data_IF_416607837530
#
_entry.id   IF_416607837530
#
_cell.length_a   1.000
_cell.length_b   1.000
_cell.length_c   1.000
_cell.angle_alpha   90.00
_cell.angle_beta   90.00
_cell.angle_gamma   90.00
#
_symmetry.space_group_name_H-M   'P 1'
#
loop_
_entity.id
_entity.type
_entity.pdbx_description
1 polymer ?
#
# COMPACT_ATOMS: atom_id res chain seq x y z
N UNK A 1 -3.01 16.16 14.81
CA UNK A 1 -4.42 15.45 15.20
C UNK A 1 -3.77 14.05 16.13
N UNK A 2 -3.54 13.49 17.36
CA UNK A 2 -2.58 13.02 18.11
C UNK A 2 -2.54 11.48 17.14
N UNK A 3 -1.25 11.12 17.03
CA UNK A 3 -0.87 9.84 16.82
C UNK A 3 -1.41 8.77 17.83
N UNK A 4 -2.40 8.30 17.73
CA UNK A 4 -2.54 6.99 18.37
C UNK A 4 -1.64 6.44 18.17
N UNK A 5 -0.57 6.29 18.67
CA UNK A 5 0.51 5.24 18.70
C UNK A 5 0.10 3.58 18.66
N UNK A 6 -0.34 2.85 17.60
CA UNK A 6 -0.33 1.83 17.60
C UNK A 6 0.70 1.04 18.15
N UNK A 7 0.69 0.13 19.11
CA UNK A 7 1.65 -0.77 20.06
C UNK A 7 2.18 -1.68 18.62
N UNK A 8 3.55 -1.47 19.21
CA UNK A 8 4.52 -2.19 18.15
C UNK A 8 4.28 -3.45 17.14
N UNK A 9 3.54 -4.61 18.17
CA UNK A 9 3.19 -5.98 17.62
C UNK A 9 1.30 -6.16 16.89
N UNK A 10 1.27 -4.72 16.48
CA UNK A 10 0.21 -4.26 15.60
C UNK A 10 0.67 -3.70 14.23
N UNK A 11 1.88 -3.34 14.37
CA UNK A 11 2.63 -2.33 12.82
C UNK A 11 3.40 -3.29 12.38
N UNK A 12 3.34 -3.36 10.98
CA UNK A 12 3.91 -3.83 9.83
C UNK A 12 4.68 -2.66 9.47
N UNK A 13 6.08 -2.28 9.22
CA UNK A 13 6.88 -1.16 9.20
C UNK A 13 7.78 -1.73 8.36
N UNK A 14 8.04 -1.44 6.81
CA UNK A 14 9.01 -2.06 5.75
C UNK A 14 9.54 -0.53 5.60
N UNK A 15 10.57 -0.60 4.68
CA UNK A 15 11.54 0.74 3.55
C UNK A 15 11.93 0.24 2.69
N UNK A 16 12.37 1.10 1.60
CA UNK A 16 12.97 0.50 0.87
C UNK A 16 13.78 2.08 -0.02
N UNK A 17 14.50 1.67 -0.27
CA UNK A 17 15.42 3.06 -0.96
C UNK A 17 15.74 2.57 -2.47
N UNK A 18 15.11 3.68 -3.79
CA UNK A 18 15.08 4.13 -4.55
C UNK A 18 15.78 4.89 -5.36
N UNK A 19 16.93 3.96 -6.44
CA UNK A 19 17.29 5.08 -7.16
C UNK A 19 16.87 5.49 -8.30
N UNK A 20 15.71 6.74 -7.83
CA UNK A 20 15.11 7.51 -9.01
C UNK A 20 14.30 8.41 -8.17
N UNK A 21 14.50 9.86 -8.66
CA UNK A 21 13.78 10.53 -8.50
C UNK A 21 12.59 10.34 -8.15
N UNK A 22 11.66 11.41 -6.54
CA UNK A 22 10.25 11.08 -5.94
C UNK A 22 9.53 11.17 -6.80
N UNK A 23 9.54 12.40 -8.01
CA UNK A 23 8.78 12.36 -9.11
C UNK A 23 8.37 10.93 -9.85
N UNK A 24 9.33 10.17 -10.15
CA UNK A 24 9.27 9.30 -10.95
C UNK A 24 8.20 8.04 -9.90
N UNK A 25 9.16 7.76 -8.59
CA UNK A 25 8.65 6.85 -7.96
C UNK A 25 7.17 7.01 -8.12
N UNK A 26 6.92 7.89 -7.32
CA UNK A 26 5.00 8.99 -7.25
C UNK A 26 4.66 8.31 -8.57
N UNK A 27 4.92 8.81 -9.83
CA UNK A 27 4.18 8.67 -10.84
C UNK A 27 3.35 6.93 -10.94
N UNK A 28 4.64 6.23 -10.47
CA UNK A 28 4.64 4.73 -10.94
C UNK A 28 3.45 4.27 -9.95
N UNK A 29 3.26 4.69 -8.41
CA UNK A 29 2.84 4.78 -7.20
C UNK A 29 1.14 4.66 -7.32
N UNK A 30 1.38 6.20 -8.15
CA UNK A 30 -0.10 6.83 -8.12
C UNK A 30 -0.82 6.06 -9.26
N UNK A 31 0.08 5.50 -10.73
CA UNK A 31 -0.74 5.10 -11.54
C UNK A 31 -1.34 3.74 -11.32
N UNK A 32 -2.24 3.65 -10.75
CA UNK A 32 -3.40 2.50 -10.28
C UNK A 32 -3.81 1.82 -11.66
N UNK A 33 -3.71 2.39 -12.75
CA UNK A 33 -3.96 2.01 -13.72
C UNK A 33 -3.37 0.77 -14.45
N UNK A 34 -1.68 0.82 -14.35
CA UNK A 34 -0.87 -0.10 -14.59
C UNK A 34 -0.71 -0.94 -13.72
N UNK A 35 -1.13 -1.28 -12.28
CA UNK A 35 -0.67 -2.07 -11.41
C UNK A 35 -0.95 -3.83 -11.85
N UNK A 36 -1.83 -4.21 -12.82
CA UNK A 36 -2.01 -5.95 -13.39
C UNK A 36 -0.52 -6.10 -14.10
N UNK A 37 0.13 -4.69 -14.42
CA UNK A 37 1.08 -4.94 -15.44
C UNK A 37 2.28 -5.57 -14.77
N UNK A 38 2.28 -5.12 -13.57
CA UNK A 38 3.91 -5.07 -12.60
C UNK A 38 3.93 -5.60 -11.37
N UNK A 39 2.68 -5.53 -10.73
CA UNK A 39 2.59 -5.84 -9.08
C UNK A 39 1.62 -7.22 -9.12
N UNK A 40 2.38 -8.04 -8.45
CA UNK A 40 1.63 -9.14 -8.51
C UNK A 40 0.66 -9.29 -7.03
N UNK A 41 0.92 -8.68 -6.02
CA UNK A 41 0.46 -7.95 -4.58
C UNK A 41 -0.98 -7.59 -4.28
N UNK A 42 -0.59 -5.87 -4.83
CA UNK A 42 -2.08 -5.20 -5.24
C UNK A 42 -2.00 -5.81 -6.40
N UNK A 43 -3.04 -6.12 -7.20
CA UNK A 43 -2.96 -6.32 -8.67
C UNK A 43 -4.12 -5.79 -9.12
N UNK A 44 -4.88 -4.41 -8.53
CA UNK A 44 -5.69 -3.49 -9.08
C UNK A 44 -6.44 -2.50 -7.61
N UNK A 45 -6.73 -1.09 -8.43
CA UNK A 45 -6.93 0.05 -7.28
C UNK A 45 -7.90 0.55 -8.47
N UNK A 46 -9.07 0.90 -7.78
CA UNK A 46 -10.39 1.18 -8.96
C UNK A 46 -11.04 2.10 -7.93
N UNK A 47 -10.96 3.44 -7.96
CA UNK A 47 -12.34 4.20 -7.73
C UNK A 47 -14.06 3.59 -7.80
N UNK A 48 -14.81 3.70 -6.86
CA UNK A 48 -15.35 3.29 -6.62
C UNK A 48 -16.87 4.13 -7.87
N UNK A 49 -16.19 5.59 -6.98
CA UNK A 49 -17.33 6.55 -7.85
C UNK A 49 -16.91 7.30 -9.22
N UNK A 50 -17.71 7.30 -9.85
CA UNK A 50 -17.60 7.90 -11.61
C UNK A 50 -17.00 9.03 -11.40
N UNK A 51 -16.17 9.38 -10.89
CA UNK A 51 -15.02 10.07 -10.59
C UNK A 51 -13.58 9.56 -10.93
N UNK A 52 -13.73 8.69 -12.01
CA UNK A 52 -12.53 7.81 -12.08
C UNK A 52 -11.29 8.51 -12.34
N UNK A 53 -11.22 10.26 -12.83
CA UNK A 53 -10.22 10.59 -13.59
C UNK A 53 -10.30 11.76 -12.47
N UNK A 54 -10.36 11.85 -11.43
CA UNK A 54 -10.03 12.64 -10.58
C UNK A 54 -8.93 12.27 -9.54
N UNK A 55 -8.55 13.65 -9.09
CA UNK A 55 -7.07 12.73 -8.28
C UNK A 55 -7.62 12.60 -7.00
N UNK A 56 -6.77 11.64 -6.22
CA UNK A 56 -7.36 10.75 -5.10
C UNK A 56 -7.55 12.38 -4.43
N UNK A 57 -8.59 11.81 -3.39
CA UNK A 57 -9.56 12.31 -2.37
C UNK A 57 -9.39 11.78 -0.71
N UNK A 58 -9.15 12.18 -0.21
CA UNK A 58 -9.69 11.55 1.70
C UNK A 58 -11.36 11.41 1.24
N UNK A 59 -11.55 10.54 2.15
CA UNK A 59 -13.31 10.05 1.98
C UNK A 59 -13.38 9.04 0.31
N UNK A 60 -12.78 9.51 -0.23
CA UNK A 60 -12.50 8.46 -1.59
C UNK A 60 -12.87 7.06 -1.14
N UNK A 61 -14.20 5.70 -1.69
CA UNK A 61 -13.50 4.65 -2.01
C UNK A 61 -13.14 4.13 -3.07
N UNK A 62 -12.49 2.64 -2.52
CA UNK A 62 -11.23 2.11 -3.71
C UNK A 62 -11.72 0.82 -3.16
N UNK A 63 -11.82 -0.16 -4.89
CA UNK A 63 -11.94 -1.40 -4.61
C UNK A 63 -10.36 -1.50 -5.14
N UNK A 64 -9.98 -2.22 -4.19
CA UNK A 64 -8.47 -2.88 -4.28
C UNK A 64 -8.39 -4.34 -4.19
N UNK A 65 -7.96 -5.01 -5.16
CA UNK A 65 -7.51 -6.45 -5.39
C UNK A 65 -6.32 -6.75 -5.07
N UNK A 66 -6.07 -7.26 -3.78
CA UNK A 66 -4.89 -8.27 -3.48
C UNK A 66 -4.99 -9.45 -3.35
N UNK A 67 -3.76 -10.18 -3.61
CA UNK A 67 -3.32 -11.70 -3.84
C UNK A 67 -2.30 -11.85 -3.47
N UNK A 68 -1.81 -13.13 -3.33
CA UNK A 68 -0.77 -13.90 -2.95
C UNK A 68 -0.71 -14.62 -4.54
N UNK A 69 1.17 -14.25 -4.90
CA UNK A 69 1.21 -15.27 -6.26
C UNK A 69 0.74 -16.76 -6.13
N UNK A 70 0.05 -17.24 -7.04
CA UNK A 70 -0.24 -18.87 -6.83
C UNK A 70 -2.18 -18.71 -6.10
N UNK A 71 -2.32 -17.76 -5.30
CA UNK A 71 -3.55 -17.97 -4.12
C UNK A 71 -4.86 -17.30 -5.51
N UNK A 72 -6.02 -17.16 -4.82
CA UNK A 72 -7.39 -16.86 -5.65
C UNK A 72 -7.24 -14.99 -4.94
N UNK A 73 -6.99 -14.09 -5.72
CA UNK A 73 -7.34 -12.56 -5.22
C UNK A 73 -8.61 -12.19 -4.49
N UNK A 74 -8.42 -11.26 -3.87
CA UNK A 74 -10.14 -11.08 -2.85
C UNK A 74 -10.02 -9.39 -3.04
N UNK A 75 -10.70 -8.71 -3.76
CA UNK A 75 -11.40 -7.19 -3.74
C UNK A 75 -12.14 -7.38 -2.21
N UNK A 76 -11.95 -5.68 -1.85
CA UNK A 76 -12.24 -5.31 -0.72
C UNK A 76 -12.53 -3.42 -1.20
N UNK A 77 -13.46 -3.13 -0.37
CA UNK A 77 -13.98 -1.93 -0.18
C UNK A 77 -12.96 -1.09 0.55
N UNK A 78 -12.26 0.06 0.43
CA UNK A 78 -11.06 0.78 1.32
C UNK A 78 -11.67 1.90 1.06
N UNK A 79 -11.43 2.87 2.32
CA UNK A 79 -11.38 4.49 2.02
C UNK A 79 -10.49 4.90 2.17
N UNK A 80 -9.90 5.95 1.38
CA UNK A 80 -8.82 7.21 1.71
C UNK A 80 -8.63 7.50 3.09
N UNK A 81 -7.83 7.91 3.59
CA UNK A 81 -7.68 8.35 5.02
C UNK A 81 -6.32 9.75 4.69
N UNK A 82 -5.35 8.88 3.77
CA UNK A 82 -4.58 10.06 3.72
C UNK A 82 -4.29 10.27 1.96
N UNK A 83 -4.13 11.76 1.49
CA UNK A 83 -3.74 11.57 -0.19
C UNK A 83 -3.23 13.04 -0.24
N UNK A 84 -1.85 12.74 0.17
CA UNK A 84 -1.14 13.97 -0.36
C UNK A 84 -0.31 13.75 -1.70
N UNK A 85 0.64 14.51 -2.27
CA UNK A 85 1.51 14.74 -2.88
C UNK A 85 2.76 14.08 -2.54
N UNK A 86 3.11 13.37 -1.72
CA UNK A 86 3.76 12.05 -1.48
C UNK A 86 3.88 10.98 -0.65
N UNK A 87 2.28 10.94 -0.57
CA UNK A 87 2.03 9.53 0.53
C UNK A 87 0.33 9.53 -0.05
N UNK A 88 -0.08 8.40 0.19
CA UNK A 88 -1.29 7.90 0.64
C UNK A 88 -1.66 7.05 1.74
N UNK A 89 -2.89 6.90 2.01
CA UNK A 89 -3.40 5.85 3.14
C UNK A 89 -4.75 5.71 2.70
N UNK A 90 -4.87 4.27 2.90
CA UNK A 90 -6.60 3.55 2.97
C UNK A 90 -6.82 3.07 4.21
N UNK A 91 -7.68 2.63 4.74
CA UNK A 91 -8.39 2.15 5.50
C UNK A 91 -9.76 1.24 4.72
N UNK A 92 -9.04 -0.26 5.65
CA UNK A 92 -10.08 -1.30 5.12
C UNK A 92 -10.28 -1.94 6.57
N UNK A 93 -11.81 -2.55 6.39
CA UNK A 93 -12.35 -3.27 7.42
C UNK A 93 -12.88 -4.52 6.65
N UNK A 94 -12.48 -5.93 7.50
CA UNK A 94 -13.08 -6.92 6.89
C UNK A 94 -14.01 -7.51 8.22
N UNK A 95 -15.08 -7.63 7.10
CA UNK A 95 -16.55 -8.52 8.27
C UNK A 95 -17.45 -7.95 8.67
N UNK A 96 -19.27 -8.35 8.87
CA UNK A 96 -20.48 -7.40 9.37
C UNK A 96 -20.04 -6.90 10.56
N UNK A 97 -19.22 -7.39 11.26
CA UNK A 97 -18.90 -6.72 12.84
C UNK A 97 -17.49 -5.94 13.30
N UNK A 98 -17.14 -5.52 12.14
CA UNK A 98 -15.58 -4.41 11.96
C UNK A 98 -14.32 -5.32 13.01
N UNK A 99 -14.33 -6.77 12.91
CA UNK A 99 -13.85 -7.35 13.86
C UNK A 99 -12.22 -7.20 13.15
N UNK A 100 -11.64 -6.65 12.15
CA UNK A 100 -10.29 -6.68 11.85
C UNK A 100 -10.42 -5.68 10.92
N UNK A 101 -9.30 -4.56 11.33
CA UNK A 101 -9.15 -3.52 10.01
C UNK A 101 -8.15 -3.16 10.50
N UNK A 102 -7.68 -2.25 9.07
CA UNK A 102 -6.18 -1.81 8.47
C UNK A 102 -5.78 -0.78 8.18
N UNK A 103 -5.12 0.72 8.54
CA UNK A 103 -4.88 1.36 7.85
C UNK A 103 -3.46 1.65 7.14
N UNK A 104 -3.44 1.47 5.85
CA UNK A 104 -2.25 1.07 5.24
C UNK A 104 -1.65 2.14 4.44
N UNK A 105 -0.41 2.36 4.24
CA UNK A 105 -0.11 3.96 4.16
C UNK A 105 1.54 3.56 3.20
N UNK A 106 1.41 4.26 2.36
CA UNK A 106 2.68 4.61 1.15
C UNK A 106 3.16 6.00 1.39
N UNK A 107 4.37 6.36 2.14
CA UNK A 107 4.84 7.36 2.05
C UNK A 107 6.68 7.56 1.23
N UNK A 108 6.25 8.79 0.48
CA UNK A 108 7.55 8.51 0.09
C UNK A 108 8.40 9.65 0.70
N UNK A 109 10.00 10.03 0.90
CA UNK A 109 10.89 10.62 1.13
C UNK A 109 12.16 10.52 0.30
N UNK A 110 12.29 12.22 -0.34
CA UNK A 110 13.03 12.57 -1.26
C UNK A 110 14.61 12.53 -0.16
N UNK A 111 15.28 11.52 -0.34
CA UNK A 111 16.72 11.25 0.37
C UNK A 111 18.09 11.90 -0.52
N UNK A 112 17.90 12.45 -1.21
CA UNK A 112 18.56 13.36 -2.04
C UNK A 112 19.58 12.95 -3.22
N UNK A 113 20.30 13.22 -4.34
CA UNK A 113 20.84 12.72 -5.01
C UNK A 113 20.05 11.62 -6.05
N UNK A 114 19.00 12.16 -6.62
CA UNK A 114 17.90 11.22 -7.16
C UNK A 114 17.42 9.83 -6.50
N UNK A 115 17.61 9.86 -5.46
CA UNK A 115 17.37 8.36 -4.45
C UNK A 115 16.00 8.88 -3.60
N UNK A 116 14.82 7.86 -3.56
CA UNK A 116 13.32 8.15 -2.96
C UNK A 116 13.41 6.73 -2.09
N UNK A 117 13.19 7.08 -0.95
CA UNK A 117 12.48 6.07 -0.03
C UNK A 117 11.19 5.93 0.42
N UNK A 118 10.58 5.00 -0.01
CA UNK A 118 9.03 4.35 -0.08
C UNK A 118 9.01 3.51 1.57
N UNK A 119 8.20 4.11 2.24
CA UNK A 119 8.33 3.68 3.72
C UNK A 119 6.54 3.45 3.51
N UNK A 120 6.63 1.96 3.45
CA UNK A 120 5.45 0.87 3.42
C UNK A 120 4.75 0.24 5.01
N UNK A 121 4.01 0.91 5.39
CA UNK A 121 3.40 0.65 6.71
C UNK A 121 1.62 0.45 6.57
N UNK A 122 1.63 -0.64 7.68
CA UNK A 122 0.52 -0.95 7.88
C UNK A 122 0.18 -1.11 9.38
N UNK A 123 -0.93 -0.44 10.08
CA UNK A 123 -1.72 -0.50 11.34
C UNK A 123 -2.45 -1.08 11.68
N UNK A 124 -2.42 -2.25 12.19
CA UNK A 124 -3.79 -3.12 12.47
C UNK A 124 -4.77 -3.05 13.50
N UNK A 125 -5.94 -2.77 13.59
CA UNK A 125 -7.02 -2.59 14.69
C UNK A 125 -8.04 -3.36 14.57
N UNK A 126 -8.87 -3.56 16.05
CA UNK A 126 -9.70 -4.41 16.00
C UNK A 126 -9.54 -5.54 16.90
N UNK A 127 -10.81 -6.60 17.24
CA UNK A 127 -10.58 -7.02 18.61
C UNK A 127 -9.45 -8.66 18.37
N UNK A 128 -9.57 -9.15 16.44
CA UNK A 128 -9.17 -10.12 16.40
C UNK A 128 -7.96 -10.05 15.73
N UNK A 129 -7.65 -9.04 16.05
CA UNK A 129 -6.10 -8.66 15.59
C UNK A 129 -4.75 -9.56 16.03
N UNK A 130 -5.46 -9.93 17.10
CA UNK A 130 -4.02 -10.94 18.16
C UNK A 130 -3.83 -12.22 18.12
N UNK A 131 -5.33 -13.02 17.84
CA UNK A 131 -5.15 -14.92 17.72
C UNK A 131 -4.53 -15.00 15.94
N UNK A 132 -5.08 -14.00 14.95
CA UNK A 132 -4.50 -13.81 13.70
C UNK A 132 -3.13 -13.70 13.59
N UNK A 133 -2.81 -12.85 14.09
CA UNK A 133 -0.95 -12.58 14.10
C UNK A 133 -0.49 -13.44 14.77
N UNK A 134 -0.46 -13.52 15.96
CA UNK A 134 0.55 -13.96 17.10
C UNK A 134 -0.10 -15.50 16.47
N UNK A 135 -0.86 -16.11 16.12
CA UNK A 135 -1.21 -17.53 15.80
C UNK A 135 -0.73 -18.27 14.54
N UNK A 136 -1.03 -17.58 13.43
CA UNK A 136 -0.99 -18.02 12.34
C UNK A 136 -0.31 -17.64 11.02
N UNK A 137 1.23 -16.86 11.57
CA UNK A 137 2.17 -16.12 10.73
C UNK A 137 1.87 -15.38 9.60
N UNK A 138 0.49 -14.58 10.14
CA UNK A 138 0.08 -13.21 9.33
C UNK A 138 1.07 -12.39 8.85
N UNK A 139 1.63 -11.91 10.16
CA UNK A 139 2.23 -10.73 10.23
C UNK A 139 3.61 -11.03 9.46
N UNK A 140 4.60 -12.03 9.51
CA UNK A 140 5.29 -12.12 8.86
C UNK A 140 5.07 -12.50 7.30
N UNK A 141 4.46 -13.12 6.69
CA UNK A 141 4.02 -13.27 5.78
C UNK A 141 3.12 -11.84 4.97
N UNK A 142 2.46 -11.03 5.29
CA UNK A 142 2.13 -9.85 5.06
C UNK A 142 3.99 -8.82 5.08
N UNK A 143 3.88 -9.10 6.18
CA UNK A 143 5.54 -8.55 5.93
C UNK A 143 6.41 -8.50 4.48
N UNK A 144 6.76 -10.23 3.64
CA UNK A 144 6.89 -10.38 3.52
C UNK A 144 6.33 -9.94 1.95
N UNK A 145 4.95 -9.75 1.97
CA UNK A 145 4.73 -9.48 0.34
C UNK A 145 4.64 -7.59 0.20
N UNK A 146 4.81 -6.88 1.17
CA UNK A 146 4.94 -5.71 1.61
C UNK A 146 6.28 -5.49 1.00
N UNK A 147 7.51 -6.52 1.18
CA UNK A 147 8.76 -6.20 0.77
C UNK A 147 8.75 -6.25 -0.85
N UNK A 148 8.26 -7.54 -0.93
CA UNK A 148 8.00 -7.93 -2.29
C UNK A 148 7.03 -6.82 -3.49
N UNK A 149 6.27 -6.33 -2.69
CA UNK A 149 5.46 -5.05 -3.64
C UNK A 149 6.96 -3.97 -3.88
N UNK A 150 7.60 -3.52 -2.79
CA UNK A 150 8.34 -2.21 -2.57
C UNK A 150 9.49 -2.67 -3.45
N UNK A 151 9.79 -4.03 -3.53
CA UNK A 151 11.16 -4.31 -4.58
C UNK A 151 10.07 -3.97 -6.21
N UNK A 152 8.59 -4.22 -6.45
CA UNK A 152 8.48 -4.26 -7.77
C UNK A 152 8.14 -2.90 -7.92
N UNK A 153 8.06 -2.32 -7.42
CA UNK A 153 7.85 -0.37 -7.25
C UNK A 153 9.35 0.25 -7.94
N UNK A 154 10.40 -0.69 -7.04
CA UNK A 154 12.06 -0.79 -7.17
C UNK A 154 12.37 -0.53 -8.34
N UNK A 155 12.59 -1.75 -8.93
CA UNK A 155 12.81 -2.47 -10.30
C UNK A 155 12.01 -2.15 -11.54
N UNK A 156 10.59 -0.83 -11.39
CA UNK A 156 9.60 -0.31 -12.38
C UNK A 156 9.97 1.05 -12.54
N UNK A 157 10.83 1.58 -11.16
CA UNK A 157 11.31 2.87 -11.28
C UNK A 157 13.06 3.26 -11.37
N UNK A 158 13.24 1.60 -11.10
CA UNK A 158 14.96 2.24 -11.98
C UNK A 158 14.94 0.90 -12.69
N UNK A 159 14.29 1.12 -13.74
CA UNK A 159 14.26 0.51 -15.12
C UNK A 159 14.24 2.09 -16.14
N UNK A 160 16.10 1.46 -16.53
CA UNK A 160 15.76 2.63 -17.58
C UNK A 160 15.10 3.02 -18.72
N UNK A 161 14.24 4.36 -18.38
CA UNK A 161 13.39 4.70 -19.74
C UNK A 161 14.65 4.04 -21.33
N UNK A 162 14.11 2.74 -21.57
CA UNK A 162 14.65 2.59 -23.40
C UNK A 162 14.36 3.61 -23.72
N UNK A 163 14.89 4.99 -24.15
CA UNK A 163 14.57 5.35 -25.06
C UNK A 163 14.76 5.15 -26.25
N UNK A 164 13.68 4.37 -27.34
CA UNK A 164 13.12 4.67 -28.64
C UNK A 164 13.51 6.11 -29.31
#
# INVERSE_FOLDING_TARGET
MATESHPANRTIDTSILINAPIAKVRSILFDFKSYPSWSKFIQKIEPLSDAADAPLAVGQQLAVTMGEPGGKPTTMTMTVSLAEENGFAWEGKLGAFMIFGGKHMFLLSDEGNGQTKLRHREEFFGVLYAPLFVWSGLEAKSKVNYQTFNESVKAKAEQEEAKL
#
